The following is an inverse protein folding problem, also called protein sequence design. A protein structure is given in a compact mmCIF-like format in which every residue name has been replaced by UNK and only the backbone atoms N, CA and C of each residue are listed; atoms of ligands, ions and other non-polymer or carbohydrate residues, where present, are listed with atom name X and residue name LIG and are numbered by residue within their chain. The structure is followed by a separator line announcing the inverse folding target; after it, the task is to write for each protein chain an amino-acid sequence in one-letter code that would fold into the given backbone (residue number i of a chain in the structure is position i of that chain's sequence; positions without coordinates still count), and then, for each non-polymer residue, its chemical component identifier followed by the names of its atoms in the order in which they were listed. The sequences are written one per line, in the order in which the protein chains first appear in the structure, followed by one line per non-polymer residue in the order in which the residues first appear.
data_IF_186698808439
#
_entry.id   IF_186698808439
#
_cell.length_a   1.000
_cell.length_b   1.000
_cell.length_c   1.000
_cell.angle_alpha   90.00
_cell.angle_beta   90.00
_cell.angle_gamma   90.00
#
_symmetry.space_group_name_H-M   'P 1'
#
loop_
_entity.id
_entity.type
_entity.pdbx_description
1 polymer ?
#
# COMPACT_ATOMS: atom_id res chain seq x y z
N UNK A 1 5.66 -7.86 -0.47
CA UNK A 1 4.55 -6.52 -1.27
C UNK A 1 4.48 -5.53 -0.42
N UNK A 2 4.81 -4.42 -1.95
CA UNK A 2 5.02 -2.96 -1.45
C UNK A 2 3.37 -2.19 -1.54
N UNK A 3 2.87 -1.69 -0.30
CA UNK A 3 1.89 -1.25 0.29
C UNK A 3 1.69 0.74 -0.46
N UNK A 4 0.55 0.51 -1.31
CA UNK A 4 1.17 2.02 -1.03
C UNK A 4 -0.33 2.76 -0.42
N UNK A 5 0.20 3.62 0.22
CA UNK A 5 -0.67 4.90 1.15
C UNK A 5 0.23 6.11 1.64
N UNK A 6 -1.19 6.62 2.41
CA UNK A 6 -1.14 8.15 2.65
C UNK A 6 0.40 8.89 3.83
N UNK A 7 0.40 7.91 4.51
CA UNK A 7 1.46 7.76 5.14
C UNK A 7 2.67 7.53 4.68
N UNK A 8 3.20 6.82 3.37
CA UNK A 8 4.26 6.33 2.75
C UNK A 8 5.15 7.44 2.70
N UNK A 9 4.97 8.65 2.71
CA UNK A 9 5.95 9.80 2.57
C UNK A 9 6.64 9.54 4.10
N UNK A 10 6.88 8.90 4.81
CA UNK A 10 7.63 8.66 5.68
C UNK A 10 7.90 7.68 5.97
N UNK A 11 7.80 6.04 5.48
CA UNK A 11 8.48 4.81 5.19
C UNK A 11 7.91 4.50 4.38
N UNK A 12 8.99 3.07 3.81
CA UNK A 12 8.30 1.88 2.90
C UNK A 12 8.03 0.82 3.93
N UNK A 13 7.18 -0.15 3.54
CA UNK A 13 6.80 -1.42 4.39
C UNK A 13 7.27 -2.42 3.31
N UNK A 14 8.22 -3.41 3.34
CA UNK A 14 8.57 -4.28 2.56
C UNK A 14 7.84 -6.15 3.45
N UNK A 15 7.26 -6.48 3.36
CA UNK A 15 7.58 -8.11 3.27
C UNK A 15 8.16 -8.96 2.57
N UNK A 16 9.16 -9.68 3.54
CA UNK A 16 10.09 -10.24 3.30
C UNK A 16 10.06 -12.01 3.21
N UNK A 17 9.54 -12.76 2.85
CA UNK A 17 9.86 -14.36 3.79
C UNK A 17 9.24 -14.57 4.83
N UNK A 18 8.06 -13.67 5.44
CA UNK A 18 6.39 -13.91 6.62
C UNK A 18 7.32 -12.69 7.29
N UNK A 19 8.54 -11.54 7.20
CA UNK A 19 8.79 -10.33 8.04
C UNK A 19 8.31 -9.06 7.55
N UNK A 20 8.31 -8.07 8.37
CA UNK A 20 8.39 -6.89 7.54
C UNK A 20 9.64 -6.28 7.96
N UNK A 21 10.11 -5.63 7.08
CA UNK A 21 11.09 -4.40 7.04
C UNK A 21 10.48 -2.77 7.00
N UNK A 22 10.95 -1.76 7.97
CA UNK A 22 10.87 -0.41 7.57
C UNK A 22 11.70 0.37 7.18
N UNK A 23 11.63 0.83 6.28
CA UNK A 23 12.53 1.63 5.82
C UNK A 23 11.94 2.93 5.93
N UNK A 24 12.86 4.03 6.57
CA UNK A 24 12.65 4.88 6.99
C UNK A 24 13.20 6.14 5.78
N UNK A 25 12.43 6.97 5.19
CA UNK A 25 12.89 8.47 4.82
C UNK A 25 13.71 9.11 5.61
N UNK A 26 14.29 10.37 5.04
CA UNK A 26 15.05 11.26 5.43
C UNK A 26 14.38 11.47 6.97
N UNK A 27 14.87 11.53 8.17
CA UNK A 27 14.73 11.98 9.52
C UNK A 27 13.04 11.38 10.08
N UNK A 28 12.68 10.20 9.04
CA UNK A 28 10.99 9.73 9.61
C UNK A 28 11.45 9.07 10.64
N UNK A 29 12.73 8.72 11.18
CA UNK A 29 13.08 7.33 12.15
C UNK A 29 12.55 8.34 13.18
N UNK A 30 12.32 9.26 13.51
CA UNK A 30 12.14 10.12 14.86
C UNK A 30 10.56 9.68 15.49
N UNK A 31 9.53 9.14 14.56
CA UNK A 31 8.45 9.21 15.08
C UNK A 31 8.16 7.53 15.72
N UNK A 32 9.06 6.92 15.78
CA UNK A 32 9.18 5.80 16.87
C UNK A 32 10.23 5.70 18.16
N UNK A 33 9.31 4.91 19.03
CA UNK A 33 9.72 5.46 20.26
C UNK A 33 11.24 4.73 20.42
N UNK A 34 11.84 5.07 21.40
CA UNK A 34 13.31 5.08 21.63
C UNK A 34 13.78 3.51 21.84
N UNK A 35 12.22 2.78 22.13
CA UNK A 35 12.42 1.07 22.24
C UNK A 35 12.66 0.30 21.26
N UNK A 36 12.24 1.24 19.98
CA UNK A 36 12.95 0.38 18.78
C UNK A 36 14.25 0.09 18.71
N UNK A 37 14.81 0.94 18.79
CA UNK A 37 16.57 0.18 19.26
C UNK A 37 16.80 -0.18 19.76
N UNK A 38 16.23 -0.72 20.74
CA UNK A 38 16.64 -1.67 21.83
C UNK A 38 16.01 -3.26 21.13
N UNK A 39 14.42 -3.09 21.05
CA UNK A 39 13.70 -4.22 21.08
C UNK A 39 13.97 -4.94 19.18
N UNK A 40 14.58 -4.44 18.61
CA UNK A 40 14.40 -4.40 17.31
C UNK A 40 15.96 -4.70 16.37
N UNK A 41 16.16 -5.74 15.28
CA UNK A 41 17.44 -4.96 14.91
C UNK A 41 17.19 -3.74 13.43
N UNK A 42 17.97 -2.90 14.03
CA UNK A 42 18.02 -1.52 13.32
C UNK A 42 19.34 -1.52 12.74
N UNK A 43 19.18 -0.92 10.95
CA UNK A 43 20.22 -0.59 10.55
C UNK A 43 20.60 0.48 10.04
N UNK A 44 21.29 1.32 10.39
CA UNK A 44 21.39 2.93 9.55
C UNK A 44 22.00 2.90 8.77
N UNK A 45 22.11 3.05 7.33
CA UNK A 45 23.07 3.46 6.07
C UNK A 45 23.08 4.83 5.40
N UNK A 46 24.33 5.33 5.75
CA UNK A 46 24.66 6.95 5.25
C UNK A 46 24.36 6.22 3.56
N UNK A 47 23.73 7.69 3.08
CA UNK A 47 23.63 8.24 1.44
C UNK A 47 25.18 8.81 1.15
N UNK A 48 25.87 8.12 0.55
CA UNK A 48 26.99 8.83 -0.22
C UNK A 48 26.50 10.34 -0.99
N UNK A 49 27.37 11.22 -0.99
CA UNK A 49 27.33 12.31 -2.01
C UNK A 49 26.49 12.16 -3.11
N UNK A 50 26.75 11.39 -4.16
CA UNK A 50 26.53 11.32 -5.02
C UNK A 50 24.81 10.50 -5.59
N UNK A 51 24.33 9.38 -4.28
CA UNK A 51 23.17 9.08 -4.69
C UNK A 51 22.14 10.39 -3.74
N UNK A 52 22.64 11.24 -3.16
CA UNK A 52 21.95 11.89 -2.81
C UNK A 52 21.97 13.10 -3.73
N UNK A 53 23.16 13.53 -4.52
CA UNK A 53 22.65 14.49 -5.94
C UNK A 53 21.54 13.74 -6.78
N UNK A 54 21.42 12.40 -7.10
CA UNK A 54 20.51 12.08 -8.08
C UNK A 54 19.58 11.91 -7.42
N UNK A 55 19.22 11.66 -6.04
CA UNK A 55 17.72 11.73 -5.66
C UNK A 55 17.17 13.31 -5.41
N UNK A 56 18.18 14.37 -5.19
CA UNK A 56 17.81 15.61 -5.35
C UNK A 56 17.82 16.39 -6.84
N UNK A 57 18.26 16.07 -7.67
CA UNK A 57 18.38 15.90 -9.36
C UNK A 57 17.00 15.11 -9.67
N UNK A 58 16.21 14.26 -9.22
CA UNK A 58 15.11 13.37 -9.62
C UNK A 58 13.83 14.20 -8.72
N UNK A 59 13.64 14.51 -7.56
CA UNK A 59 13.02 15.42 -6.87
C UNK A 59 12.89 16.66 -7.82
N UNK A 60 13.85 17.51 -7.78
CA UNK A 60 13.52 18.57 -8.55
C UNK A 60 13.26 18.97 -9.66
N UNK A 61 13.43 17.05 -10.62
CA UNK A 61 12.62 17.03 -11.70
C UNK A 61 11.27 16.86 -11.96
N UNK A 62 10.67 16.37 -10.65
CA UNK A 62 9.75 16.15 -10.26
C UNK A 62 8.67 17.02 -9.69
N UNK A 63 9.63 18.01 -9.15
CA UNK A 63 8.27 19.36 -8.57
C UNK A 63 8.74 20.27 -9.69
N UNK A 64 9.36 20.08 -10.51
CA UNK A 64 9.56 20.87 -11.49
C UNK A 64 8.26 20.54 -13.30
N UNK A 65 7.30 19.64 -12.83
CA UNK A 65 6.13 19.45 -13.61
C UNK A 65 7.13 18.47 -14.95
N UNK A 66 8.48 17.95 -14.92
CA UNK A 66 8.69 17.65 -15.98
C UNK A 66 7.99 16.44 -16.35
N UNK A 67 7.39 16.00 -17.46
CA UNK A 67 6.88 14.97 -17.98
C UNK A 67 7.51 13.65 -18.68
N UNK A 68 6.70 12.55 -17.75
CA UNK A 68 7.15 11.23 -17.13
C UNK A 68 7.84 10.71 -18.53
N UNK A 69 7.61 10.72 -20.00
CA UNK A 69 8.46 10.28 -21.36
C UNK A 69 9.38 10.73 -21.45
N UNK A 70 10.09 12.09 -20.79
CA UNK A 70 11.11 12.33 -20.85
C UNK A 70 12.02 11.28 -20.16
N UNK A 71 11.95 11.00 -18.94
CA UNK A 71 12.86 9.95 -18.37
C UNK A 71 13.53 9.09 -18.98
N UNK A 72 12.58 8.37 -19.87
CA UNK A 72 13.09 7.28 -20.24
C UNK A 72 14.18 7.75 -22.17
N UNK A 73 14.01 8.71 -22.11
CA UNK A 73 14.52 9.05 -23.59
C UNK A 73 15.61 9.54 -23.14
N UNK A 74 16.42 10.16 -22.17
CA UNK A 74 17.45 10.65 -22.17
C UNK A 74 18.56 9.31 -21.07
N UNK A 75 18.26 8.34 -21.27
CA UNK A 75 19.25 7.09 -20.60
C UNK A 75 20.10 6.64 -21.93
N UNK A 76 19.46 6.88 -23.28
CA UNK A 76 19.91 5.78 -24.51
C UNK A 76 21.05 6.72 -25.26
N UNK A 77 21.58 8.16 -24.90
CA UNK A 77 22.33 8.16 -25.45
C UNK A 77 23.65 9.58 -24.38
N UNK A 78 24.64 8.67 -23.96
CA UNK A 78 26.18 9.10 -22.93
C UNK A 78 26.29 8.35 -22.40
N UNK A 79 26.67 7.21 -22.28
CA UNK A 79 27.60 6.09 -21.62
C UNK A 79 28.49 5.50 -22.64
N UNK A 80 29.03 6.28 -23.32
CA UNK A 80 30.38 6.49 -24.12
C UNK A 80 31.19 7.22 -23.73
N UNK A 81 32.32 7.11 -23.18
CA UNK A 81 33.35 7.86 -23.21
C UNK A 81 33.85 9.19 -21.99
N UNK A 82 34.68 8.90 -20.78
CA UNK A 82 34.89 10.13 -20.15
C UNK A 82 35.70 9.49 -19.29
N UNK A 83 36.26 8.65 -18.76
CA UNK A 83 37.68 8.33 -17.71
C UNK A 83 38.28 9.08 -18.48
N UNK A 84 38.49 10.39 -18.11
CA UNK A 84 40.00 11.29 -18.36
C UNK A 84 39.63 12.75 -18.42
N UNK A 85 39.81 12.89 -16.92
CA UNK A 85 40.33 14.38 -16.45
C UNK A 85 40.21 14.04 -14.84
N UNK A 86 41.12 13.04 -14.67
CA UNK A 86 41.58 13.06 -13.44
C UNK A 86 43.04 14.40 -13.66
N UNK A 87 43.40 15.63 -13.38
CA UNK A 87 44.15 16.30 -13.02
C UNK A 87 44.32 17.43 -13.67
N UNK A 88 43.93 19.20 -12.73
CA UNK A 88 45.02 20.01 -12.58
C UNK A 88 44.37 20.77 -11.78
N UNK A 89 44.97 21.09 -10.41
CA UNK A 89 45.82 21.94 -10.12
C UNK A 89 45.18 23.47 -9.47
N UNK A 90 44.88 23.64 -8.16
CA UNK A 90 45.68 24.74 -7.24
C UNK A 90 44.91 25.71 -6.79
N UNK A 91 44.75 25.62 -5.35
CA UNK A 91 45.12 26.60 -4.56
C UNK A 91 44.31 27.95 -4.44
N UNK A 92 43.67 28.26 -3.49
CA UNK A 92 44.02 29.56 -2.71
C UNK A 92 43.61 29.10 -1.64
N UNK A 93 44.23 29.52 0.05
CA UNK A 93 44.03 29.98 1.22
C UNK A 93 43.81 30.98 1.37
N UNK A 94 42.74 31.42 2.21
CA UNK A 94 42.41 32.32 3.38
C UNK A 94 41.17 32.08 4.70
N UNK A 95 41.60 31.51 5.62
CA UNK A 95 41.50 31.84 7.12
C UNK A 95 39.78 31.91 7.10
N UNK A 96 39.65 31.46 8.31
CA UNK A 96 38.52 32.12 9.17
C UNK A 96 37.31 31.88 9.34
N UNK A 97 36.73 31.12 10.23
CA UNK A 97 35.67 30.84 11.41
C UNK A 97 35.19 29.52 11.50
N UNK A 98 35.45 29.22 12.64
CA UNK A 98 35.38 27.69 13.67
C UNK A 98 33.72 28.05 13.88
N UNK A 99 32.84 27.62 12.88
CA UNK A 99 31.46 27.55 13.61
C UNK A 99 31.35 26.08 13.56
N UNK A 100 31.55 25.10 14.80
CA UNK A 100 31.21 23.92 14.87
C UNK A 100 30.08 23.53 15.20
N UNK A 101 28.73 24.04 14.09
CA UNK A 101 27.69 23.28 13.51
C UNK A 101 27.95 22.00 12.80
N UNK A 102 28.46 20.62 13.37
CA UNK A 102 28.27 19.69 12.99
C UNK A 102 26.67 19.32 12.25
N UNK A 103 26.71 19.98 11.00
CA UNK A 103 26.30 19.72 9.95
C UNK A 103 26.55 18.59 9.56
N UNK A 104 25.66 16.91 10.27
CA UNK A 104 25.80 16.27 10.05
C UNK A 104 24.28 16.44 8.73
N UNK A 105 24.77 16.41 7.44
CA UNK A 105 24.51 16.42 6.31
C UNK A 105 24.43 15.11 5.63
N UNK A 106 24.23 14.15 6.52
CA UNK A 106 24.11 12.37 6.50
C UNK A 106 22.81 12.10 5.65
N UNK A 107 21.89 12.42 4.98
CA UNK A 107 20.91 11.67 4.70
C UNK A 107 20.79 9.93 5.07
N UNK A 108 20.79 9.62 6.29
CA UNK A 108 20.68 8.40 6.82
C UNK A 108 19.54 7.64 6.44
N UNK A 109 19.33 6.72 5.79
CA UNK A 109 18.34 5.48 5.93
C UNK A 109 17.89 4.41 6.57
N UNK A 110 16.94 4.88 7.77
CA UNK A 110 17.06 4.03 8.88
C UNK A 110 15.65 2.77 8.42
N UNK A 111 16.70 1.54 8.60
CA UNK A 111 15.49 0.39 8.35
C UNK A 111 15.64 -0.71 9.48
N UNK A 112 14.41 -0.53 10.10
CA UNK A 112 14.20 -1.85 11.16
C UNK A 112 13.67 -2.83 10.73
N UNK A 113 13.97 -3.98 10.68
CA UNK A 113 14.17 -5.50 10.55
C UNK A 113 13.33 -6.36 11.39
N UNK A 114 13.52 -7.33 10.76
CA UNK A 114 12.76 -8.73 11.38
C UNK A 114 11.53 -8.44 12.07
N UNK A 115 10.61 -7.63 11.64
CA UNK A 115 9.17 -6.78 12.42
C UNK A 115 8.32 -8.52 12.30
N UNK A 116 8.36 -9.15 13.35
CA UNK A 116 7.40 -10.23 13.18
C UNK A 116 6.00 -10.28 14.58
N UNK A 117 5.44 -11.26 14.70
CA UNK A 117 4.80 -11.59 15.85
C UNK A 117 5.33 -12.92 16.29
N UNK A 118 6.20 -13.38 16.84
CA UNK A 118 6.33 -14.45 17.60
C UNK A 118 6.98 -15.45 16.18
N UNK A 119 7.14 -15.27 15.79
CA UNK A 119 7.77 -15.83 14.60
C UNK A 119 6.82 -16.10 13.38
N UNK A 120 5.51 -15.99 13.37
CA UNK A 120 4.53 -16.41 12.57
C UNK A 120 4.28 -15.89 11.29
N UNK A 121 4.69 -16.28 10.13
CA UNK A 121 4.70 -16.17 9.05
C UNK A 121 3.84 -14.62 8.57
N UNK A 122 4.04 -13.29 8.41
CA UNK A 122 3.02 -12.76 7.61
C UNK A 122 1.95 -13.28 6.05
N UNK A 123 1.34 -12.95 6.12
CA UNK A 123 0.61 -13.22 4.76
C UNK A 123 0.50 -12.00 4.04
N UNK A 124 -0.18 -11.35 4.38
CA UNK A 124 -1.16 -9.78 4.65
C UNK A 124 -0.83 -8.86 5.74
N UNK A 125 -1.21 -7.56 5.39
CA UNK A 125 -1.05 -6.70 6.19
C UNK A 125 -1.89 -5.38 5.93
N UNK A 126 -2.33 -4.44 6.19
CA UNK A 126 -2.77 -3.03 6.12
C UNK A 126 -2.46 -1.98 7.36
N UNK A 127 -2.75 -0.80 6.72
CA UNK A 127 -2.15 0.05 8.29
C UNK A 127 -3.65 1.09 8.06
N UNK A 128 -3.49 2.01 8.89
CA UNK A 128 -4.87 3.03 9.11
C UNK A 128 -4.13 4.45 8.58
N UNK A 129 -5.34 4.79 7.96
CA UNK A 129 -5.21 5.86 7.05
C UNK A 129 -3.88 7.29 7.83
N UNK A 130 -4.33 7.29 8.99
CA UNK A 130 -3.36 7.91 10.08
C UNK A 130 -2.14 7.15 10.61
N UNK A 131 -1.73 6.15 10.10
CA UNK A 131 -0.50 5.69 10.10
C UNK A 131 -0.13 4.92 11.43
N UNK A 132 -0.95 4.74 12.40
CA UNK A 132 -1.16 4.55 14.01
C UNK A 132 -0.96 3.15 14.07
N UNK A 133 -2.15 2.66 13.42
CA UNK A 133 -2.63 1.53 13.94
C UNK A 133 -1.99 0.35 12.53
N UNK A 134 -1.41 -0.96 12.55
CA UNK A 134 -0.99 -1.58 11.68
C UNK A 134 -1.66 -2.91 11.91
N UNK A 135 -2.03 -3.45 11.10
CA UNK A 135 -2.57 -4.87 11.41
C UNK A 135 -2.30 -6.16 10.11
N UNK A 136 -1.49 -7.28 10.71
CA UNK A 136 -0.94 -7.85 10.11
C UNK A 136 -1.70 -9.23 10.38
N UNK A 137 -1.88 -9.93 9.21
CA UNK A 137 -2.41 -11.17 8.74
C UNK A 137 -1.43 -12.76 8.88
N UNK A 138 -1.90 -13.55 9.88
CA UNK A 138 -0.97 -14.53 9.91
C UNK A 138 -1.89 -15.86 9.55
N UNK A 139 -1.84 -16.98 9.35
CA UNK A 139 -1.83 -18.14 8.86
C UNK A 139 -3.45 -18.55 9.83
N UNK A 140 -3.55 -18.53 11.55
CA UNK A 140 -4.57 -18.70 11.84
C UNK A 140 -5.53 -17.70 13.07
N UNK A 141 -4.49 -16.30 12.77
CA UNK A 141 -4.88 -15.57 13.60
C UNK A 141 -4.29 -13.89 13.17
N UNK A 142 -4.73 -12.70 13.10
CA UNK A 142 -4.45 -11.49 12.60
C UNK A 142 -3.96 -10.55 14.04
N UNK A 143 -3.05 -9.68 13.86
CA UNK A 143 -2.17 -8.99 15.24
C UNK A 143 -2.86 -7.48 14.70
N UNK A 144 -3.17 -6.89 15.50
CA UNK A 144 -3.15 -5.58 15.89
C UNK A 144 -1.95 -5.06 16.56
N UNK A 145 -1.09 -4.07 16.10
CA UNK A 145 -0.25 -3.13 16.38
C UNK A 145 -0.37 -1.79 16.55
N UNK A 146 0.54 -1.16 17.39
CA UNK A 146 0.77 0.21 17.89
C UNK A 146 2.07 0.50 16.82
N UNK A 147 1.77 1.62 15.90
CA UNK A 147 3.04 1.67 14.60
C UNK A 147 4.60 2.07 14.90
N UNK A 148 3.95 3.07 16.46
CA UNK A 148 5.09 3.95 16.69
C UNK A 148 6.38 3.01 17.42
N UNK A 149 5.51 2.08 18.52
CA UNK A 149 6.04 1.61 19.31
C UNK A 149 6.25 -0.34 18.61
N UNK A 150 5.57 -0.34 17.71
CA UNK A 150 5.99 -1.83 17.12
C UNK A 150 5.54 -3.07 18.20
N UNK A 151 4.44 -2.42 18.99
CA UNK A 151 3.88 -3.17 20.14
C UNK A 151 2.76 -3.94 19.61
N UNK A 152 2.27 -5.29 20.09
CA UNK A 152 1.21 -6.04 19.07
C UNK A 152 0.52 -5.69 20.51
N UNK A 153 -1.14 -4.44 20.35
CA UNK A 153 -2.27 -4.31 21.01
C UNK A 153 -3.33 -5.32 21.11
N UNK A 154 -3.28 -6.09 20.08
CA UNK A 154 -4.37 -7.40 20.36
C UNK A 154 -3.96 -8.29 19.27
N UNK A 155 -4.47 -9.76 19.36
CA UNK A 155 -4.36 -10.63 18.76
C UNK A 155 -5.82 -11.41 18.88
N UNK A 156 -5.98 -11.59 17.20
CA UNK A 156 -7.65 -11.79 16.83
C UNK A 156 -7.23 -13.41 15.97
N UNK A 157 -7.78 -14.61 17.10
CA UNK A 157 -8.06 -15.60 16.56
C UNK A 157 -9.34 -16.23 15.72
N UNK A 158 -8.75 -16.06 14.37
CA UNK A 158 -9.72 -16.55 13.59
C UNK A 158 -9.83 -18.12 13.51
N UNK A 159 -10.58 -19.07 14.12
CA UNK A 159 -10.82 -20.55 13.84
C UNK A 159 -11.39 -20.64 12.16
N UNK A 160 -10.24 -20.85 11.10
CA UNK A 160 -11.13 -21.15 9.98
C UNK A 160 -10.28 -21.82 9.42
N UNK A 161 -10.78 -23.47 9.37
CA UNK A 161 -10.76 -24.44 8.38
C UNK A 161 -9.06 -24.97 8.85
N UNK A 162 -8.97 -26.00 9.79
CA UNK A 162 -7.97 -26.79 10.09
C UNK A 162 -7.64 -27.69 9.28
N UNK A 163 -8.06 -28.51 8.00
CA UNK A 163 -7.91 -29.83 7.49
C UNK A 163 -7.49 -29.84 6.24
N UNK A 164 -7.34 -28.68 5.28
CA UNK A 164 -6.41 -28.55 3.82
C UNK A 164 -5.33 -28.04 3.88
N UNK A 165 -4.82 -27.90 2.97
CA UNK A 165 -3.07 -27.89 2.32
C UNK A 165 -2.59 -26.53 2.84
N UNK A 166 -1.84 -25.84 3.50
CA UNK A 166 -1.89 -24.94 4.50
C UNK A 166 -1.79 -23.72 2.92
N UNK A 167 -0.61 -24.42 2.39
CA UNK A 167 0.15 -22.95 1.26
C UNK A 167 -0.95 -22.84 0.42
N UNK A 168 -2.08 -23.36 0.02
CA UNK A 168 -3.22 -22.90 -0.57
C UNK A 168 -3.78 -22.39 0.05
N UNK A 169 -4.46 -22.22 1.44
CA UNK A 169 -4.82 -21.44 2.23
C UNK A 169 -4.61 -19.72 2.58
N UNK A 170 -2.89 -19.80 2.70
CA UNK A 170 -2.47 -18.53 2.28
C UNK A 170 -2.52 -17.62 1.69
N UNK A 171 -2.64 -18.22 0.20
CA UNK A 171 -2.73 -17.37 -0.97
C UNK A 171 -4.22 -16.65 -0.92
N UNK A 172 -5.26 -17.31 -0.13
CA UNK A 172 -6.57 -16.81 -0.35
C UNK A 172 -7.05 -15.94 1.26
N UNK A 173 -6.26 -15.20 1.91
CA UNK A 173 -6.05 -14.96 2.87
C UNK A 173 -5.70 -13.12 3.19
N UNK A 174 -6.54 -12.29 3.56
CA UNK A 174 -5.90 -10.88 3.63
C UNK A 174 -6.76 -10.21 4.35
N UNK A 175 -5.88 -8.92 4.35
CA UNK A 175 -6.54 -7.94 5.67
C UNK A 175 -6.52 -6.41 5.07
N UNK A 176 -7.85 -5.69 5.47
CA UNK A 176 -7.96 -4.17 4.72
C UNK A 176 -7.98 -3.65 6.21
N UNK A 177 -7.61 -2.31 6.44
CA UNK A 177 -8.11 -1.61 7.22
C UNK A 177 -8.88 -0.33 6.99
N UNK A 178 -9.90 -0.45 7.31
CA UNK A 178 -11.56 0.24 7.19
C UNK A 178 -11.49 1.41 7.86
N UNK A 179 -11.68 2.62 7.50
CA UNK A 179 -12.07 4.01 8.25
C UNK A 179 -13.19 4.96 7.46
N UNK A 180 -14.44 4.34 8.32
CA UNK A 180 -15.65 5.68 8.26
C UNK A 180 -15.22 6.75 9.55
N UNK A 181 -16.22 7.43 9.30
CA UNK A 181 -16.07 9.17 9.65
C UNK A 181 -15.91 9.01 10.91
N UNK A 182 -15.64 8.37 11.54
CA UNK A 182 -15.50 8.60 13.16
C UNK A 182 -14.70 7.18 13.91
N UNK A 183 -15.07 5.74 13.43
CA UNK A 183 -14.87 4.61 13.68
C UNK A 183 -13.76 3.91 12.31
N UNK A 184 -12.52 3.62 13.03
CA UNK A 184 -12.05 2.30 12.66
C UNK A 184 -12.41 0.55 12.65
N UNK A 185 -12.28 -0.19 11.42
CA UNK A 185 -12.79 -1.06 11.12
C UNK A 185 -12.07 -2.06 10.58
N UNK A 186 -11.34 -3.80 10.78
CA UNK A 186 -10.44 -4.17 9.82
C UNK A 186 -11.59 -5.24 9.12
N UNK A 187 -11.53 -5.41 8.10
CA UNK A 187 -11.86 -5.68 7.04
C UNK A 187 -10.76 -7.40 6.72
N UNK A 188 -11.06 -8.46 7.44
CA UNK A 188 -10.72 -9.77 7.33
C UNK A 188 -11.26 -10.83 6.38
N UNK A 189 -10.66 -11.44 5.29
CA UNK A 189 -11.45 -11.62 3.97
C UNK A 189 -10.32 -13.56 4.38
N UNK A 190 -11.23 -14.47 3.98
CA UNK A 190 -10.45 -15.90 3.50
C UNK A 190 -11.49 -16.58 2.92
N UNK A 191 -10.59 -17.54 2.08
CA UNK A 191 -11.35 -17.96 0.98
C UNK A 191 -12.84 -17.34 0.24
N UNK A 192 -13.64 -17.68 0.78
CA UNK A 192 -15.07 -17.50 0.30
C UNK A 192 -15.87 -16.39 1.35
N UNK A 193 -15.14 -16.04 2.13
CA UNK A 193 -16.06 -15.09 3.09
C UNK A 193 -14.94 -13.82 3.80
N UNK A 194 -15.98 -12.75 3.51
CA UNK A 194 -15.34 -11.46 4.31
C UNK A 194 -16.44 -11.56 5.99
N UNK A 195 -15.69 -11.12 7.28
CA UNK A 195 -15.38 -10.77 7.89
C UNK A 195 -15.59 -9.24 8.60
N UNK A 196 -15.93 -8.48 9.32
CA UNK A 196 -15.76 -7.19 9.17
C UNK A 196 -15.85 -7.04 11.09
N UNK A 197 -14.66 -6.90 11.53
CA UNK A 197 -14.58 -6.02 13.12
C UNK A 197 -14.35 -4.58 13.62
N UNK A 198 -15.39 -4.17 14.53
CA UNK A 198 -14.97 -2.74 14.69
C UNK A 198 -13.29 -2.92 15.43
N UNK A 199 -12.70 -2.03 15.99
CA UNK A 199 -11.30 -1.98 15.85
C UNK A 199 -11.46 -1.49 17.83
N UNK A 200 -12.54 -0.09 17.61
CA UNK A 200 -12.81 -0.01 18.99
C UNK A 200 -13.69 -1.19 20.02
N UNK A 201 -14.39 -1.66 19.35
CA UNK A 201 -15.64 -2.51 20.28
C UNK A 201 -14.88 -4.16 20.60
N UNK A 202 -13.70 -4.00 19.66
CA UNK A 202 -12.92 -5.71 19.47
C UNK A 202 -14.30 -6.81 19.24
N UNK A 203 -15.37 -6.57 18.27
CA UNK A 203 -16.03 -7.66 18.14
C UNK A 203 -16.37 -7.75 16.48
N UNK A 204 -17.21 -9.00 16.16
CA UNK A 204 -17.64 -8.96 15.01
C UNK A 204 -18.92 -8.59 14.50
N UNK A 205 -18.63 -7.60 13.67
CA UNK A 205 -19.86 -7.00 13.11
C UNK A 205 -20.59 -7.25 11.71
N UNK A 206 -19.94 -7.73 11.25
CA UNK A 206 -20.42 -8.32 9.90
C UNK A 206 -20.16 -9.27 9.42
N UNK A 207 -20.72 -9.99 8.51
CA UNK A 207 -20.07 -11.25 7.76
C UNK A 207 -21.30 -12.00 6.40
N UNK A 208 -19.94 -12.23 5.79
CA UNK A 208 -20.74 -12.26 4.24
C UNK A 208 -20.05 -13.28 3.36
N UNK A 209 -20.76 -14.30 3.12
CA UNK A 209 -20.05 -15.60 2.05
C UNK A 209 -20.50 -15.47 1.15
N UNK A 210 -19.47 -15.61 -0.20
CA UNK A 210 -19.82 -15.43 -1.32
C UNK A 210 -19.63 -16.94 -2.34
N UNK A 211 -20.65 -16.63 -3.45
CA UNK A 211 -20.42 -17.90 -4.24
C UNK A 211 -19.21 -18.21 -5.18
N UNK A 212 -18.07 -18.77 -4.72
CA UNK A 212 -16.78 -18.66 -5.62
C UNK A 212 -15.74 -17.92 -4.51
N UNK A 213 -14.74 -18.68 -4.96
CA UNK A 213 -13.15 -17.93 -4.42
C UNK A 213 -12.70 -16.38 -4.21
N UNK A 214 -12.29 -15.46 -3.50
CA UNK A 214 -12.42 -13.83 -3.35
C UNK A 214 -10.73 -14.07 -3.38
N UNK A 215 -10.56 -13.80 -4.77
CA UNK A 215 -9.02 -13.27 -4.86
C UNK A 215 -7.92 -12.32 -4.39
N UNK A 216 -9.17 -11.35 -4.07
CA UNK A 216 -8.61 -9.74 -3.58
C UNK A 216 -9.59 -9.16 -3.34
N UNK A 217 -9.35 -8.21 -1.97
CA UNK A 217 -10.13 -7.06 -1.68
C UNK A 217 -9.55 -5.95 -1.39
N UNK A 218 -10.08 -4.65 -1.97
CA UNK A 218 -9.18 -3.51 -1.77
C UNK A 218 -10.19 -2.40 -1.18
N UNK A 219 -9.87 -1.36 0.03
CA UNK A 219 -11.18 -0.29 0.19
C UNK A 219 -9.96 0.93 -0.30
N UNK A 220 -11.15 1.37 -0.82
CA UNK A 220 -11.08 3.08 -1.51
C UNK A 220 -10.26 3.75 -0.26
N UNK A 221 -9.11 3.95 0.17
CA UNK A 221 -8.92 4.76 1.43
C UNK A 221 -8.86 6.78 1.27
N UNK A 222 -9.10 6.83 -0.31
CA UNK A 222 -9.50 8.21 -0.65
C UNK A 222 -10.77 8.44 -0.30
N UNK A 223 -11.75 7.99 -1.09
CA UNK A 223 -12.82 7.85 -0.34
C UNK A 223 -13.91 7.63 0.63
N UNK A 224 -13.31 6.86 1.50
CA UNK A 224 -13.72 5.78 1.99
C UNK A 224 -14.81 5.04 2.10
N UNK A 225 -15.51 5.31 1.24
CA UNK A 225 -16.94 4.23 0.65
C UNK A 225 -17.07 2.97 0.15
N UNK A 226 -16.06 2.87 -0.87
CA UNK A 226 -15.95 1.64 -1.83
C UNK A 226 -14.79 0.58 -1.65
N UNK A 227 -15.41 -0.85 -1.67
CA UNK A 227 -14.61 -2.08 -1.63
C UNK A 227 -14.67 -2.53 -2.58
N UNK A 228 -13.61 -2.64 -3.69
CA UNK A 228 -13.30 -3.50 -4.98
C UNK A 228 -12.98 -5.35 -4.56
N UNK A 229 -13.72 -5.82 -4.84
CA UNK A 229 -14.08 -7.49 -4.84
C UNK A 229 -13.93 -8.20 -6.01
N UNK A 230 -12.86 -9.17 -6.10
CA UNK A 230 -12.66 -10.16 -7.14
C UNK A 230 -12.87 -11.57 -6.85
N UNK A 231 -14.17 -11.65 -7.43
CA UNK A 231 -14.39 -13.46 -7.05
C UNK A 231 -14.18 -14.39 -8.08
N UNK A 232 -13.52 -15.51 -8.61
CA UNK A 232 -13.64 -16.49 -9.22
C UNK A 232 -14.61 -17.71 -8.73
N UNK A 233 -15.25 -18.44 -9.91
CA UNK A 233 -15.93 -19.41 -9.58
C UNK A 233 -16.27 -19.87 -10.74
N UNK A 234 -16.55 -20.69 -10.73
CA UNK A 234 -17.37 -21.87 -12.00
C UNK A 234 -18.52 -21.45 -12.62
N UNK A 235 -18.31 -21.00 -13.93
CA UNK A 235 -19.48 -20.81 -15.14
C UNK A 235 -20.37 -21.69 -15.21
N UNK A 236 -21.50 -21.86 -14.56
CA UNK A 236 -22.49 -22.61 -15.11
C UNK A 236 -22.95 -22.65 -16.46
N UNK A 237 -22.54 -21.65 -17.42
CA UNK A 237 -23.02 -21.54 -18.71
C UNK A 237 -21.83 -21.55 -19.66
N UNK A 238 -20.95 -21.53 -19.63
CA UNK A 238 -19.70 -21.91 -20.33
C UNK A 238 -18.83 -23.25 -19.40
N UNK A 239 -19.61 -24.26 -20.12
CA UNK A 239 -19.06 -25.97 -19.60
C UNK A 239 -17.92 -26.07 -18.44
N UNK A 240 -18.59 -25.38 -17.10
CA UNK A 240 -17.76 -24.96 -15.92
C UNK A 240 -16.23 -24.51 -15.66
N UNK A 241 -16.01 -23.60 -16.89
CA UNK A 241 -15.15 -22.87 -16.88
C UNK A 241 -15.04 -21.46 -15.94
N UNK A 242 -13.87 -21.33 -15.25
CA UNK A 242 -13.82 -20.64 -14.01
C UNK A 242 -13.96 -19.20 -15.03
N UNK A 243 -14.19 -18.24 -14.44
CA UNK A 243 -14.97 -17.24 -14.32
C UNK A 243 -14.49 -16.01 -13.50
N UNK A 244 -13.79 -15.55 -13.71
CA UNK A 244 -13.39 -14.23 -12.39
C UNK A 244 -14.38 -12.78 -12.77
N UNK A 245 -15.29 -12.58 -11.26
CA UNK A 245 -16.01 -11.28 -11.85
C UNK A 245 -15.82 -10.70 -10.33
N UNK A 246 -15.68 -9.00 -10.97
CA UNK A 246 -14.68 -8.16 -10.32
C UNK A 246 -15.82 -6.75 -10.28
N UNK A 247 -16.20 -6.32 -8.39
CA UNK A 247 -17.05 -5.87 -8.04
C UNK A 247 -16.85 -5.17 -7.31
N UNK A 248 -17.78 -3.58 -7.48
CA UNK A 248 -17.49 -2.18 -6.68
C UNK A 248 -18.69 -2.63 -5.42
N UNK A 249 -18.35 -2.83 -3.67
CA UNK A 249 -19.44 -2.99 -3.28
C UNK A 249 -19.16 -1.25 -2.03
N UNK A 250 -20.43 -0.96 -2.35
CA UNK A 250 -20.61 0.32 -1.34
C UNK A 250 -20.09 -0.42 0.43
N UNK A 251 -19.31 0.33 1.54
CA UNK A 251 -19.24 -0.02 2.26
C UNK A 251 -19.79 0.89 3.47
N UNK A 252 -20.87 0.48 4.15
CA UNK A 252 -21.34 0.87 5.42
C UNK A 252 -21.08 0.55 6.71
N UNK A 253 -20.97 0.78 7.65
CA UNK A 253 -20.61 0.07 9.34
C UNK A 253 -21.61 -1.12 9.07
N UNK A 254 -22.72 -1.07 8.66
CA UNK A 254 -24.03 -1.86 9.21
C UNK A 254 -23.83 -2.77 7.98
N UNK A 255 -23.21 -2.54 6.71
CA UNK A 255 -23.68 -3.72 5.27
C UNK A 255 -22.69 -3.66 4.27
N UNK A 256 -22.19 -4.70 3.49
CA UNK A 256 -21.85 -4.50 2.47
C UNK A 256 -22.35 -4.46 1.21
N UNK A 257 -22.51 -3.66 0.41
CA UNK A 257 -23.74 -3.66 -0.77
C UNK A 257 -23.26 -3.59 -2.17
N UNK A 258 -23.48 -4.45 -2.64
CA UNK A 258 -22.99 -4.79 -4.35
C UNK A 258 -23.26 -3.62 -4.86
N UNK A 259 -22.31 -2.68 -5.81
CA UNK A 259 -23.20 -1.80 -6.52
C UNK A 259 -23.01 -2.01 -8.30
N UNK A 260 -21.62 -2.56 -9.08
CA UNK A 260 -21.45 -2.47 -10.35
C UNK A 260 -20.79 -3.62 -10.41
N UNK A 261 -20.97 -4.51 -11.34
CA UNK A 261 -20.10 -5.61 -11.83
C UNK A 261 -19.04 -3.93 -12.99
N UNK A 262 -17.48 -4.13 -12.75
CA UNK A 262 -16.33 -3.70 -13.41
C UNK A 262 -15.80 -3.96 -14.36
N UNK A 263 -15.35 -5.61 -14.11
CA UNK A 263 -14.89 -6.44 -14.87
C UNK A 263 -15.12 -8.01 -14.98
N UNK A 264 -15.33 -8.51 -15.69
CA UNK A 264 -15.64 -9.96 -15.93
C UNK A 264 -15.16 -10.41 -17.39
N UNK A 265 -14.35 -11.81 -16.60
CA UNK A 265 -13.36 -12.37 -17.59
C UNK A 265 -12.84 -13.84 -17.40
N UNK A 266 -12.77 -14.84 -18.90
CA UNK A 266 -12.25 -16.18 -18.79
C UNK A 266 -11.06 -16.21 -18.70
N UNK A 267 -10.26 -15.01 -19.62
CA UNK A 267 -8.94 -15.74 -19.73
C UNK A 267 -8.03 -14.50 -19.19
N UNK A 268 -8.27 -13.89 -18.84
CA UNK A 268 -7.35 -12.55 -18.19
C UNK A 268 -7.70 -12.11 -16.75
N UNK A 269 -7.56 -12.96 -15.95
CA UNK A 269 -8.14 -12.32 -14.21
C UNK A 269 -7.05 -11.43 -14.03
N UNK A 270 -8.27 -10.65 -13.53
CA UNK A 270 -7.62 -9.53 -12.36
C UNK A 270 -6.52 -10.38 -11.76
N UNK A 271 -5.02 -9.50 -11.05
CA UNK A 271 -4.31 -9.84 -10.44
C UNK A 271 -3.90 -9.02 -8.98
N UNK A 272 -3.76 -7.42 -9.45
CA UNK A 272 -3.27 -6.42 -8.41
C UNK A 272 -4.96 -5.57 -8.69
N UNK A 273 -5.20 -4.75 -7.66
CA UNK A 273 -6.41 -3.88 -7.92
C UNK A 273 -5.46 -3.24 -6.61
N UNK A 274 -5.62 -1.27 -6.92
CA UNK A 274 -5.78 -0.51 -6.09
C UNK A 274 -6.27 0.52 -6.67
N UNK A 275 -6.67 1.33 -5.66
CA UNK A 275 -7.32 2.80 -5.89
C UNK A 275 -6.57 3.62 -5.77
N UNK A 276 -6.34 5.33 -6.58
CA UNK A 276 -5.72 6.13 -6.52
C UNK A 276 -7.05 7.45 -6.85
N UNK A 277 -6.22 8.65 -6.19
CA UNK A 277 -6.74 9.35 -6.42
C UNK A 277 -7.00 10.35 -7.64
N UNK A 278 -8.17 10.58 -8.02
CA UNK A 278 -8.37 11.83 -9.11
C UNK A 278 -7.30 12.46 -9.54
N UNK A 279 -6.91 12.54 -10.38
CA UNK A 279 -5.54 13.60 -10.56
C UNK A 279 -6.66 15.18 -10.43
N UNK A 280 -7.16 15.55 -9.83
CA UNK A 280 -7.70 17.05 -9.88
C UNK A 280 -6.86 18.06 -10.75
N UNK A 281 -5.96 18.12 -10.73
CA UNK A 281 -5.10 19.32 -11.50
C UNK A 281 -4.94 19.03 -12.89
N UNK A 282 -5.13 17.79 -13.63
CA UNK A 282 -5.31 17.21 -14.61
C UNK A 282 -6.89 17.44 -15.33
N UNK A 283 -7.89 16.81 -14.45
CA UNK A 283 -9.10 16.94 -14.61
C UNK A 283 -9.94 17.40 -13.52
N UNK A 284 -10.91 18.74 -14.23
CA UNK A 284 -12.11 19.60 -13.18
C UNK A 284 -12.84 18.91 -12.24
N UNK A 285 -12.80 18.71 -11.09
CA UNK A 285 -13.61 18.10 -9.77
C UNK A 285 -14.86 19.26 -10.16
N UNK A 286 -16.56 18.57 -10.90
CA UNK A 286 -17.40 19.34 -11.04
C UNK A 286 -18.12 19.77 -9.45
N UNK A 287 -17.34 19.57 -8.48
CA UNK A 287 -17.92 19.61 -7.52
C UNK A 287 -16.60 19.49 -6.14
N UNK A 288 -16.42 20.94 -5.28
CA UNK A 288 -15.24 20.19 -4.21
C UNK A 288 -15.83 19.03 -3.04
N UNK A 289 -17.16 19.18 -2.97
CA UNK A 289 -17.91 18.58 -1.79
C UNK A 289 -17.79 17.01 -2.51
N UNK A 290 -17.23 16.35 -3.70
CA UNK A 290 -17.27 14.89 -4.29
C UNK A 290 -16.09 14.71 -4.43
N UNK A 291 -15.67 13.46 -3.67
CA UNK A 291 -14.46 12.97 -3.73
C UNK A 291 -14.82 11.80 -4.77
N UNK A 292 -13.62 11.53 -5.53
CA UNK A 292 -13.57 10.67 -6.73
C UNK A 292 -12.32 10.24 -6.35
N UNK A 293 -12.45 9.01 -7.38
CA UNK A 293 -11.03 8.62 -7.71
C UNK A 293 -10.62 7.13 -8.86
N UNK A 294 -9.93 6.56 -8.50
CA UNK A 294 -9.50 5.75 -10.27
C UNK A 294 -9.62 4.27 -9.47
N UNK A 295 -10.17 3.45 -9.83
CA UNK A 295 -9.25 1.95 -9.54
C UNK A 295 -8.69 1.50 -10.85
N UNK A 296 -7.16 0.85 -10.40
CA UNK A 296 -6.34 0.82 -11.52
C UNK A 296 -6.31 -0.82 -11.18
N UNK A 297 -6.23 -1.40 -12.04
CA UNK A 297 -5.77 -2.95 -12.07
C UNK A 297 -4.98 -3.36 -13.24
N UNK A 298 -4.43 -3.83 -12.50
CA UNK A 298 -3.20 -5.37 -13.45
C UNK A 298 -3.56 -6.28 -13.47
N UNK A 299 -3.79 -6.93 -15.16
CA UNK A 299 -4.26 -8.49 -15.57
C UNK A 299 -3.51 -9.34 -15.74
N UNK A 300 -4.05 -10.50 -15.77
CA UNK A 300 -2.90 -11.76 -16.05
C UNK A 300 -1.73 -11.65 -17.31
N UNK A 301 -2.37 -10.73 -18.20
CA UNK A 301 -1.68 -10.34 -19.39
C UNK A 301 -0.79 -9.20 -19.64
N UNK A 302 -1.05 -8.51 -18.22
CA UNK A 302 0.36 -7.40 -17.85
C UNK A 302 -0.30 -6.00 -18.64
N UNK A 303 -1.82 -6.23 -18.74
CA UNK A 303 -2.04 -4.79 -18.82
C UNK A 303 -2.86 -4.50 -18.15
N UNK A 304 -2.86 -2.99 -18.12
CA UNK A 304 -3.38 -2.02 -16.76
C UNK A 304 -4.66 -1.13 -17.39
N UNK A 305 -5.99 -1.56 -16.70
CA UNK A 305 -6.85 -0.69 -16.71
C UNK A 305 -7.04 0.63 -15.74
N UNK A 306 -8.30 1.14 -15.74
CA UNK A 306 -8.46 2.76 -15.32
C UNK A 306 -10.01 2.23 -15.35
N UNK A 307 -10.52 2.19 -14.03
CA UNK A 307 -12.14 2.98 -14.46
C UNK A 307 -12.08 4.08 -13.25
N UNK A 308 -12.76 4.53 -13.80
CA UNK A 308 -13.32 6.26 -12.76
C UNK A 308 -14.41 5.50 -12.33
N UNK A 309 -14.27 6.05 -10.91
CA UNK A 309 -15.59 5.96 -10.01
C UNK A 309 -16.07 7.15 -9.57
N UNK A 310 -17.12 7.84 -9.95
CA UNK A 310 -17.76 9.14 -9.54
C UNK A 310 -19.04 8.89 -8.95
N UNK A 311 -18.92 9.39 -7.84
CA UNK A 311 -19.74 9.12 -6.95
C UNK A 311 -21.28 10.66 -6.94
N UNK A 312 -20.93 10.88 -8.02
CA UNK A 312 -22.59 11.87 -8.71
C UNK A 312 -23.80 11.35 -8.57
N UNK A 313 -24.46 11.51 -7.78
CA UNK A 313 -26.02 11.36 -7.85
C UNK A 313 -26.37 11.32 -9.52
N UNK A 314 -27.63 10.21 -9.89
CA UNK A 314 -27.88 10.60 -11.46
C UNK A 314 -28.85 12.27 -11.58
N UNK A 315 -29.59 12.18 -10.65
CA UNK A 315 -30.20 13.23 -10.36
C UNK A 315 -29.20 14.81 -11.54
N UNK A 316 -28.14 14.59 -11.28
CA UNK A 316 -27.36 16.01 -11.25
C UNK A 316 -26.77 15.97 -12.87
N UNK A 317 -27.30 14.67 -13.51
CA UNK A 317 -26.74 14.42 -15.14
C UNK A 317 -27.44 15.20 -15.70
N UNK A 318 -28.89 15.81 -15.43
CA UNK A 318 -29.56 16.56 -16.32
C UNK A 318 -28.67 18.03 -16.54
N UNK A 319 -28.61 17.92 -17.55
CA UNK A 319 -28.01 19.52 -18.48
C UNK A 319 -27.47 18.91 -19.58
#
# INVERSE_FOLDING_TARGET
MIKSHPFLNMFLLFETNGNISIWCFDKSEKIFDECIYDDYVVDCVEMVTENIKIMDRMINEMNNGTDIHNIYKKNNNEYALGLSSLNNNNNNKSDGEENNKKNFSSNIITIIKNINYNNNIILNGDVSSDGKIFCLCHDKFFTIWDTVTLKTLAIIKHPLYTSLNEHIFNLYKGIEVIESQYNTYILFFSFDTIFIYSLEQFHLIYQEKFKGIIEYVKFDKYTNKYVAIGITKKSKQKNNQLIQKNYIYEFNENYLKRKKLFYSTTQSPILLVDFAPFNILKNKNLNQHHKSTILVSLNSKFQVHTFYINNYPNFLKLN
#
